data_IF_436260677245
#
_entry.id   IF_436260677245
#
_cell.length_a   1.000
_cell.length_b   1.000
_cell.length_c   1.000
_cell.angle_alpha   90.00
_cell.angle_beta   90.00
_cell.angle_gamma   90.00
#
_symmetry.space_group_name_H-M   'P 1'
#
loop_
_entity.id
_entity.type
_entity.pdbx_description
1 polymer ?
#
# COMPACT_ATOMS: atom_id res chain seq x y z
N UNK A 1 -16.31 7.62 3.27
CA UNK A 1 -16.89 6.33 3.28
C UNK A 1 -17.62 6.71 4.38
N UNK A 2 -17.26 7.65 5.72
CA UNK A 2 -18.10 7.74 6.73
C UNK A 2 -18.75 9.40 7.02
N UNK A 3 -19.92 9.16 6.21
CA UNK A 3 -20.22 10.74 6.17
C UNK A 3 -21.82 10.49 6.53
N UNK A 4 -22.43 9.68 6.68
CA UNK A 4 -23.84 9.91 7.06
C UNK A 4 -23.81 10.08 8.50
N UNK A 5 -24.20 10.96 8.87
CA UNK A 5 -24.91 11.17 10.63
C UNK A 5 -25.70 10.98 11.31
N UNK A 6 -26.78 10.68 10.22
CA UNK A 6 -27.48 9.87 10.76
C UNK A 6 -27.74 8.03 11.33
N UNK A 7 -26.61 7.75 11.20
CA UNK A 7 -26.11 5.90 11.01
C UNK A 7 -25.43 5.86 11.68
N UNK A 8 -25.19 5.07 12.49
CA UNK A 8 -23.92 4.58 13.81
C UNK A 8 -22.92 4.01 12.61
N UNK A 9 -21.63 4.09 13.57
CA UNK A 9 -20.36 3.50 12.05
C UNK A 9 -20.41 2.14 11.79
N UNK A 10 -21.01 1.46 12.51
CA UNK A 10 -21.08 -0.10 12.17
C UNK A 10 -22.27 -0.43 10.55
N UNK A 11 -22.83 0.32 10.42
CA UNK A 11 -24.34 0.39 9.92
C UNK A 11 -23.79 0.74 8.56
N UNK A 12 -22.68 1.67 8.41
CA UNK A 12 -22.15 2.21 7.39
C UNK A 12 -21.07 1.75 6.42
N UNK A 13 -21.18 0.22 6.67
CA UNK A 13 -20.39 -0.75 5.83
C UNK A 13 -18.78 -0.41 5.70
N UNK A 14 -18.68 -1.18 4.94
CA UNK A 14 -16.84 -1.45 4.21
C UNK A 14 -16.90 -1.37 3.46
N UNK A 15 -15.58 -1.14 2.47
CA UNK A 15 -15.17 -1.32 1.49
C UNK A 15 -13.76 -1.95 1.34
N UNK A 16 -13.85 -2.74 0.08
CA UNK A 16 -12.79 -3.94 -0.15
C UNK A 16 -12.19 -3.32 -1.73
N UNK A 17 -11.17 -3.56 -1.83
CA UNK A 17 -10.45 -3.35 -3.28
C UNK A 17 -9.24 -4.52 -3.08
N UNK A 18 -8.82 -5.04 -4.35
CA UNK A 18 -7.92 -5.83 -4.40
C UNK A 18 -6.44 -5.55 -4.12
N UNK A 19 -5.79 -6.09 -3.28
CA UNK A 19 -4.14 -5.63 -3.01
C UNK A 19 -3.05 -6.67 -4.09
N UNK A 20 -2.78 -5.90 -5.03
CA UNK A 20 -1.69 -6.63 -5.71
C UNK A 20 -0.32 -6.17 -5.29
N UNK A 21 0.49 -7.33 -5.30
CA UNK A 21 1.83 -7.46 -5.23
C UNK A 21 2.28 -8.31 -5.61
N UNK A 22 3.77 -7.79 -6.58
CA UNK A 22 4.49 -8.10 -7.45
C UNK A 22 5.07 -9.35 -7.34
N UNK A 23 6.19 -9.55 -7.89
CA UNK A 23 7.10 -10.89 -8.20
C UNK A 23 8.22 -9.99 -7.53
N UNK A 24 9.15 -10.37 -6.04
CA UNK A 24 10.65 -10.36 -5.79
C UNK A 24 10.29 -9.01 -5.17
N UNK A 25 9.13 -8.79 -4.47
CA UNK A 25 8.96 -7.50 -3.51
C UNK A 25 9.44 -7.69 -1.93
N UNK A 26 10.23 -6.77 -2.11
CA UNK A 26 11.02 -6.59 -0.59
C UNK A 26 9.79 -6.02 0.58
N UNK A 27 9.03 -6.57 1.24
CA UNK A 27 8.12 -5.41 2.44
C UNK A 27 9.70 -5.85 3.39
N UNK A 28 9.51 -4.40 4.27
CA UNK A 28 10.42 -4.38 5.86
C UNK A 28 8.92 -4.44 6.71
N UNK A 29 9.70 -4.40 8.01
CA UNK A 29 9.03 -4.97 9.33
C UNK A 29 8.25 -3.70 9.62
N UNK A 30 6.77 -4.50 10.45
CA UNK A 30 5.84 -3.14 10.53
C UNK A 30 5.06 -2.47 9.51
N UNK A 31 4.71 -2.88 8.25
CA UNK A 31 4.79 -2.61 6.74
C UNK A 31 2.71 -2.43 6.97
N UNK A 32 2.28 -0.92 6.83
CA UNK A 32 0.56 -1.39 6.68
C UNK A 32 0.32 -1.20 5.06
N UNK A 33 -0.19 -2.24 4.59
CA UNK A 33 -1.14 -2.16 3.09
C UNK A 33 -2.18 -1.36 2.67
N UNK A 34 -2.86 -0.69 2.47
CA UNK A 34 -3.97 -0.50 2.85
C UNK A 34 -4.39 -0.69 1.01
N UNK A 35 -6.29 -0.52 1.40
CA UNK A 35 -6.75 -1.21 -0.08
C UNK A 35 -6.46 -0.81 -1.19
N UNK A 36 -6.41 -1.38 -2.21
CA UNK A 36 -6.38 -0.47 -3.41
C UNK A 36 -4.87 -0.44 -3.56
N UNK A 37 -3.94 -0.76 -2.76
CA UNK A 37 -2.54 -0.70 -3.10
C UNK A 37 -1.97 -1.53 -4.12
N UNK A 38 -1.14 -1.48 -5.30
CA UNK A 38 -0.31 -1.83 -6.03
C UNK A 38 1.05 -1.49 -5.78
N UNK A 39 1.62 -2.73 -5.69
CA UNK A 39 3.27 -2.97 -5.64
C UNK A 39 3.88 -3.83 -7.26
N UNK A 40 4.39 -3.15 -7.63
CA UNK A 40 5.09 -4.05 -8.85
C UNK A 40 6.37 -4.51 -8.60
N UNK A 41 6.88 -5.47 -9.72
CA UNK A 41 7.84 -6.50 -9.18
C UNK A 41 9.43 -5.61 -9.15
N UNK A 42 10.14 -6.36 -8.04
CA UNK A 42 11.11 -5.77 -7.43
C UNK A 42 11.45 -4.52 -6.68
N UNK A 43 10.34 -4.39 -6.41
CA UNK A 43 10.15 -3.50 -5.08
C UNK A 43 10.65 -3.36 -3.56
N UNK A 44 10.97 -2.47 -3.19
CA UNK A 44 11.77 -2.48 -1.94
C UNK A 44 10.46 -1.61 -0.59
N UNK A 45 10.14 -2.01 -0.14
CA UNK A 45 9.13 -0.77 1.18
C UNK A 45 9.85 -1.25 2.85
N UNK A 46 10.64 0.37 2.53
CA UNK A 46 10.75 0.64 3.95
C UNK A 46 10.05 0.05 4.96
N UNK A 47 10.76 -0.36 6.40
CA UNK A 47 10.08 -0.59 7.59
C UNK A 47 9.08 0.70 7.89
N UNK A 48 8.16 0.33 8.83
CA UNK A 48 7.16 0.92 9.52
C UNK A 48 6.55 1.93 8.16
N UNK A 49 6.42 1.82 6.93
CA UNK A 49 5.61 2.54 6.10
C UNK A 49 4.35 2.17 5.65
N UNK A 50 3.55 3.18 5.47
CA UNK A 50 1.88 2.76 5.03
C UNK A 50 2.12 3.26 3.40
N UNK A 51 1.71 1.85 2.71
CA UNK A 51 0.73 1.83 1.28
C UNK A 51 -0.20 2.11 0.83
N UNK A 52 -0.29 2.96 0.33
CA UNK A 52 -1.78 3.44 0.28
C UNK A 52 -1.90 3.98 -1.42
N UNK A 53 -0.97 3.57 -2.54
CA UNK A 53 -1.15 4.03 -3.80
C UNK A 53 -0.10 2.88 -4.68
N UNK A 54 -0.15 3.07 -6.00
CA UNK A 54 0.59 2.64 -6.85
C UNK A 54 2.09 2.76 -6.77
N UNK A 55 2.82 1.66 -6.27
CA UNK A 55 4.47 1.51 -7.09
C UNK A 55 4.73 1.42 -7.79
N UNK A 56 5.91 2.27 -8.56
CA UNK A 56 6.15 1.16 -10.21
C UNK A 56 7.40 0.42 -9.84
N UNK A 57 7.24 -0.47 -10.40
CA UNK A 57 8.56 -1.36 -10.50
C UNK A 57 10.18 -1.41 -10.55
N UNK A 58 10.80 -1.86 -9.70
CA UNK A 58 12.24 -1.47 -9.39
C UNK A 58 12.14 0.17 -8.73
N UNK A 59 11.27 0.13 -7.83
CA UNK A 59 11.40 1.44 -6.84
C UNK A 59 11.48 0.89 -5.37
N UNK A 60 12.06 1.59 -4.42
CA UNK A 60 11.97 2.15 -2.90
C UNK A 60 11.18 2.81 -2.47
N UNK A 61 10.09 2.17 -2.22
CA UNK A 61 9.07 2.99 -1.26
C UNK A 61 9.63 3.44 0.43
N UNK A 62 9.89 4.46 0.61
CA UNK A 62 10.01 5.30 1.64
C UNK A 62 8.66 6.04 2.70
N UNK A 63 7.90 5.68 3.34
CA UNK A 63 7.20 6.53 3.78
C UNK A 63 6.00 7.22 3.10
N UNK A 64 6.08 7.34 2.06
CA UNK A 64 5.03 8.19 0.72
C UNK A 64 6.18 8.60 -0.17
N UNK A 65 7.54 8.95 -0.13
CA UNK A 65 8.31 8.60 -0.67
C UNK A 65 8.55 7.64 -1.94
N UNK A 66 8.37 7.54 -3.36
CA UNK A 66 9.22 6.71 -4.13
C UNK A 66 11.03 7.07 -4.45
N UNK A 67 11.40 6.27 -4.96
CA UNK A 67 12.66 6.35 -5.20
C UNK A 67 13.28 5.17 -6.12
N UNK A 68 13.96 5.89 -7.49
CA UNK A 68 14.16 4.40 -8.23
C UNK A 68 15.21 3.72 -8.02
N UNK A 69 15.12 2.64 -8.28
CA UNK A 69 16.56 1.78 -7.08
C UNK A 69 16.79 0.76 -8.95
N UNK A 70 18.24 0.24 -8.82
CA UNK A 70 19.06 -0.73 -9.30
C UNK A 70 18.98 -2.00 -8.44
N UNK A 71 17.76 -2.60 -8.53
CA UNK A 71 18.18 -4.25 -8.07
C UNK A 71 18.87 -4.93 -8.69
N UNK A 72 19.92 -5.22 -8.28
CA UNK A 72 21.00 -6.28 -9.07
C UNK A 72 20.37 -7.33 -9.33
#
# INVERSE_FOLDING_TARGET
>A
MFNKKDLFIFEQGFSFEDIIIGNNVWIGSNVLILKGAQIEDNCVISAGSIVKEHIAKNSLFINGKIEEIRCK
#
